data_IF_644858042880
#
_entry.id   IF_644858042880
#
_cell.length_a   1.000
_cell.length_b   1.000
_cell.length_c   1.000
_cell.angle_alpha   90.00
_cell.angle_beta   90.00
_cell.angle_gamma   90.00
#
_symmetry.space_group_name_H-M   'P 1'
#
loop_
_entity.id
_entity.type
_entity.pdbx_description
1 polymer ?
#
# COMPACT_ATOMS: atom_id res chain seq x y z
N UNK A 1 -1.90 -4.82 -34.50
CA UNK A 1 -2.02 -6.31 -33.41
C UNK A 1 -2.29 -5.48 -32.22
N UNK A 2 -3.56 -4.86 -31.86
CA UNK A 2 -3.38 -3.87 -30.95
C UNK A 2 -2.98 -4.59 -29.48
N UNK A 3 -3.25 -5.41 -29.04
CA UNK A 3 -2.43 -6.43 -27.57
C UNK A 3 -1.03 -6.43 -27.10
N UNK A 4 -0.43 -6.48 -28.02
CA UNK A 4 0.99 -6.77 -28.23
C UNK A 4 1.60 -5.61 -28.00
N UNK A 5 1.40 -4.37 -28.50
CA UNK A 5 1.93 -3.03 -28.85
C UNK A 5 2.24 -2.30 -27.47
N UNK A 6 1.76 -2.55 -26.08
CA UNK A 6 2.06 -1.81 -24.96
C UNK A 6 2.42 -2.77 -24.26
N UNK A 7 3.10 -3.85 -24.14
CA UNK A 7 3.65 -4.49 -23.34
C UNK A 7 5.32 -4.55 -23.47
N UNK A 8 6.15 -3.99 -24.42
CA UNK A 8 7.86 -3.69 -24.41
C UNK A 8 7.83 -2.49 -23.15
N UNK A 9 6.83 -1.53 -23.65
CA UNK A 9 7.15 -0.16 -23.26
C UNK A 9 6.85 -0.28 -21.68
N UNK A 10 5.91 -1.31 -21.05
CA UNK A 10 5.82 -1.72 -19.61
C UNK A 10 6.24 -2.23 -18.82
N UNK A 11 7.55 -3.13 -19.79
CA UNK A 11 8.37 -4.16 -19.18
C UNK A 11 9.20 -3.22 -19.12
N UNK A 12 9.76 -2.41 -20.17
CA UNK A 12 11.37 -1.00 -20.20
C UNK A 12 10.86 -0.32 -18.95
N UNK A 13 9.89 -0.06 -18.41
CA UNK A 13 9.82 1.24 -17.67
C UNK A 13 8.85 0.67 -16.42
N UNK A 14 9.08 -0.44 -16.00
CA UNK A 14 8.41 -1.24 -14.65
C UNK A 14 9.71 -0.54 -13.64
N UNK A 15 10.60 -0.22 -13.54
CA UNK A 15 11.22 0.56 -12.98
C UNK A 15 11.08 1.89 -12.28
N UNK A 16 10.16 2.74 -13.40
CA UNK A 16 9.76 3.55 -13.16
C UNK A 16 8.00 3.73 -13.38
N UNK A 17 7.24 3.43 -12.76
CA UNK A 17 5.75 2.96 -13.29
C UNK A 17 4.80 4.48 -12.65
N UNK A 18 5.36 5.34 -12.06
CA UNK A 18 5.11 6.49 -11.62
C UNK A 18 4.54 7.67 -12.56
N UNK A 19 6.45 7.84 -13.23
CA UNK A 19 6.70 8.78 -14.27
C UNK A 19 5.76 8.21 -15.81
N UNK A 20 5.69 7.05 -16.18
CA UNK A 20 4.98 6.17 -16.95
C UNK A 20 3.27 6.40 -16.95
N UNK A 21 2.99 6.41 -15.57
CA UNK A 21 1.74 6.64 -15.77
C UNK A 21 1.79 8.26 -16.10
N UNK A 22 2.04 9.14 -15.35
CA UNK A 22 2.34 10.84 -15.38
C UNK A 22 1.91 11.00 -16.78
N UNK A 23 3.12 10.39 -17.62
CA UNK A 23 3.38 10.66 -19.12
C UNK A 23 2.36 10.12 -19.97
N UNK A 24 1.78 9.18 -19.56
CA UNK A 24 0.46 8.76 -20.17
C UNK A 24 -0.72 9.52 -19.69
N UNK A 25 -1.00 10.06 -18.59
CA UNK A 25 -2.30 11.12 -18.03
C UNK A 25 -1.89 12.47 -19.03
N UNK A 26 -1.07 12.09 -19.64
CA UNK A 26 -1.07 13.67 -19.90
C UNK A 26 -0.81 13.83 -21.64
N UNK A 27 -0.35 12.40 -22.22
CA UNK A 27 -0.53 12.59 -23.60
C UNK A 27 -1.82 11.81 -23.98
N UNK A 28 -2.61 11.09 -22.95
CA UNK A 28 -4.19 10.65 -23.27
C UNK A 28 -5.35 11.22 -22.27
N UNK A 29 -5.17 12.26 -21.63
CA UNK A 29 -5.88 12.66 -20.67
C UNK A 29 -6.39 11.29 -19.58
N UNK A 30 -6.89 11.96 -18.24
CA UNK A 30 -7.16 10.38 -17.27
C UNK A 30 -8.15 9.69 -17.77
N UNK A 31 -7.84 8.26 -17.31
CA UNK A 31 -8.67 7.98 -17.83
C UNK A 31 -8.31 6.60 -18.77
N UNK A 32 -7.28 6.40 -19.24
CA UNK A 32 -6.40 6.09 -19.78
C UNK A 32 -6.47 4.46 -19.64
N UNK A 33 -6.72 3.29 -20.80
CA UNK A 33 -6.09 2.02 -20.11
C UNK A 33 -5.51 1.22 -20.83
N UNK A 34 -4.26 0.35 -20.31
CA UNK A 34 -3.53 -0.60 -20.92
C UNK A 34 -3.89 -2.08 -20.69
N UNK A 35 -4.00 -2.65 -21.73
CA UNK A 35 -4.30 -4.05 -22.64
C UNK A 35 -3.17 -5.21 -21.84
N UNK A 36 -2.88 -5.72 -21.21
CA UNK A 36 -1.93 -6.87 -21.32
C UNK A 36 -2.94 -8.04 -21.42
N UNK A 37 -1.84 -9.22 -21.43
CA UNK A 37 -2.31 -10.51 -21.52
C UNK A 37 -3.06 -11.58 -20.21
N UNK A 38 -5.12 -11.40 -20.49
CA UNK A 38 -5.37 -11.99 -19.21
C UNK A 38 -5.79 -10.50 -18.29
N UNK A 39 -5.43 -9.16 -18.22
CA UNK A 39 -5.08 -7.93 -17.50
C UNK A 39 -5.70 -6.98 -18.11
N UNK A 40 -6.82 -6.09 -17.81
CA UNK A 40 -6.95 -4.44 -18.24
C UNK A 40 -6.94 -4.19 -17.42
N UNK A 41 -5.96 -2.98 -17.39
CA UNK A 41 -5.85 -1.75 -16.18
C UNK A 41 -6.34 -0.36 -16.82
N UNK A 42 -7.20 0.22 -15.71
CA UNK A 42 -7.72 1.27 -16.26
C UNK A 42 -7.15 2.88 -14.70
N UNK A 43 -6.53 3.51 -15.89
CA UNK A 43 -6.34 4.54 -14.94
C UNK A 43 -7.93 5.44 -14.24
N UNK A 44 -7.60 5.42 -13.06
CA UNK A 44 -8.76 6.56 -12.19
C UNK A 44 -7.67 7.62 -11.53
N UNK A 45 -7.54 8.33 -12.32
CA UNK A 45 -6.98 9.87 -11.63
C UNK A 45 -8.06 11.09 -11.70
N UNK A 46 -9.63 10.62 -11.36
CA UNK A 46 -10.68 11.82 -11.40
C UNK A 46 -10.83 11.60 -9.80
N UNK A 47 -11.00 12.35 -8.79
CA UNK A 47 -11.72 12.63 -7.96
C UNK A 47 -13.30 12.08 -7.71
N UNK A 48 -14.37 12.21 -8.95
CA UNK A 48 -15.66 11.86 -9.23
C UNK A 48 -15.23 10.18 -9.76
N UNK A 49 -14.15 9.72 -9.86
CA UNK A 49 -14.13 8.37 -10.14
C UNK A 49 -13.93 7.79 -9.36
N UNK A 50 -13.19 7.95 -8.68
CA UNK A 50 -12.48 7.54 -7.22
C UNK A 50 -13.24 7.55 -6.57
N UNK A 51 -14.58 8.53 -5.92
CA UNK A 51 -15.90 8.35 -4.86
C UNK A 51 -16.67 7.49 -5.59
N UNK A 52 -16.98 7.57 -6.98
CA UNK A 52 -17.73 6.19 -7.74
C UNK A 52 -17.39 4.88 -7.56
N UNK A 53 -15.73 4.60 -7.28
CA UNK A 53 -15.71 3.21 -7.25
C UNK A 53 -15.23 2.73 -5.62
N UNK A 54 -14.58 4.00 -4.70
CA UNK A 54 -14.49 3.59 -3.24
C UNK A 54 -15.21 3.40 -2.38
N UNK A 55 -16.86 4.38 -2.98
CA UNK A 55 -17.87 4.64 -2.30
C UNK A 55 -19.16 4.50 -2.73
N UNK A 56 -19.18 4.81 -3.95
CA UNK A 56 -20.80 4.44 -4.33
C UNK A 56 -21.07 3.80 -4.80
N UNK A 57 -20.53 2.81 -5.41
CA UNK A 57 -20.11 1.72 -6.26
C UNK A 57 -19.59 0.23 -5.35
N UNK A 58 -19.17 0.58 -4.81
CA UNK A 58 -18.18 -0.23 -4.17
C UNK A 58 -17.75 -1.60 -4.62
N UNK A 59 -19.35 -2.62 -4.22
CA UNK A 59 -19.81 -3.87 -4.20
C UNK A 59 -19.60 -4.37 -6.00
N UNK A 60 -19.09 -4.00 -6.60
CA UNK A 60 -18.93 -3.60 -8.33
C UNK A 60 -17.27 -3.80 -8.25
N UNK A 61 -16.48 -3.30 -7.64
CA UNK A 61 -15.25 -2.94 -7.77
C UNK A 61 -13.93 -4.30 -6.88
N UNK A 62 -14.64 -5.84 -6.38
CA UNK A 62 -13.82 -6.35 -6.00
C UNK A 62 -12.39 -6.67 -6.56
N UNK A 63 -11.34 -6.80 -5.28
CA UNK A 63 -10.02 -7.36 -5.53
C UNK A 63 -9.96 -8.84 -6.79
N UNK A 64 -11.06 -9.21 -6.46
CA UNK A 64 -10.93 -10.75 -7.14
C UNK A 64 -10.00 -11.81 -6.84
N UNK A 65 -9.97 -12.80 -7.56
CA UNK A 65 -9.68 -14.70 -7.66
C UNK A 65 -8.09 -13.76 -7.73
N UNK A 66 -7.97 -13.44 -8.61
CA UNK A 66 -6.32 -13.26 -9.20
C UNK A 66 -5.71 -12.86 -7.44
N UNK A 67 -6.35 -11.17 -7.20
CA UNK A 67 -5.75 -10.88 -5.58
C UNK A 67 -5.43 -12.10 -4.83
N UNK A 68 -7.08 -12.42 -4.64
CA UNK A 68 -6.89 -13.25 -3.69
C UNK A 68 -5.79 -14.74 -3.56
N UNK A 69 -5.37 -14.99 -5.10
CA UNK A 69 -4.65 -16.55 -5.35
C UNK A 69 -3.30 -15.94 -4.67
N UNK A 70 -2.77 -14.63 -4.66
CA UNK A 70 -1.48 -13.86 -4.54
C UNK A 70 -1.19 -13.67 -2.86
N UNK A 71 -2.53 -13.31 -2.16
CA UNK A 71 -2.18 -12.45 -1.06
C UNK A 71 -2.73 -13.67 -0.25
N UNK A 72 -3.66 -14.46 -0.06
CA UNK A 72 -4.20 -15.53 0.73
C UNK A 72 -3.39 -16.41 1.36
N UNK A 73 -2.24 -16.26 0.48
CA UNK A 73 -0.91 -17.08 1.44
C UNK A 73 -0.22 -16.81 2.70
N UNK A 74 -0.06 -15.61 2.64
CA UNK A 74 0.30 -14.71 3.53
C UNK A 74 -0.35 -14.06 4.40
N UNK A 75 -1.70 -13.22 3.79
CA UNK A 75 -2.69 -12.48 4.82
C UNK A 75 -3.94 -13.47 5.25
N UNK A 76 -3.98 -14.34 4.58
CA UNK A 76 -5.43 -15.62 4.86
C UNK A 76 -6.34 -14.54 4.38
N UNK A 77 -7.70 -15.22 4.83
CA UNK A 77 -8.88 -14.57 4.65
C UNK A 77 -8.59 -13.31 5.84
N UNK A 78 -7.56 -12.18 5.62
CA UNK A 78 -7.94 -11.12 6.40
C UNK A 78 -8.60 -10.15 6.08
N UNK A 79 -8.58 -8.91 6.15
CA UNK A 79 -9.35 -7.51 5.68
C UNK A 79 -8.40 -7.03 4.68
N UNK A 80 -7.55 -7.39 3.88
CA UNK A 80 -6.82 -6.79 2.75
C UNK A 80 -6.87 -7.85 1.77
N UNK A 81 -7.02 -8.77 1.86
CA UNK A 81 -7.54 -10.11 1.27
C UNK A 81 -9.00 -10.03 0.85
N UNK A 82 -9.84 -10.61 1.72
CA UNK A 82 -11.59 -10.37 1.39
C UNK A 82 -11.72 -9.92 1.03
N UNK A 83 -13.16 -10.03 -0.13
CA UNK A 83 -14.44 -8.56 -0.55
C UNK A 83 -15.57 -9.01 0.16
N UNK A 84 -16.61 -8.15 -0.40
CA UNK A 84 -17.89 -7.89 0.27
C UNK A 84 -17.98 -7.87 1.42
N UNK A 85 -19.08 -8.78 1.88
CA UNK A 85 -19.55 -9.31 3.63
C UNK A 85 -18.10 -9.85 4.46
N UNK A 86 -17.70 -10.81 4.07
CA UNK A 86 -16.48 -10.75 4.88
C UNK A 86 -15.37 -9.43 5.60
N UNK A 87 -15.46 -8.58 4.10
CA UNK A 87 -14.34 -7.86 4.42
C UNK A 87 -15.35 -6.99 5.04
N UNK A 88 -16.63 -6.08 5.31
CA UNK A 88 -17.14 -5.58 6.16
C UNK A 88 -17.55 -6.21 7.57
N UNK A 89 -17.42 -7.67 7.78
CA UNK A 89 -16.97 -7.81 9.23
C UNK A 89 -15.66 -8.07 9.42
N UNK A 90 -14.17 -7.85 8.96
CA UNK A 90 -13.67 -8.05 9.48
C UNK A 90 -13.08 -6.63 9.50
N UNK A 91 -13.61 -5.74 8.77
CA UNK A 91 -13.39 -3.74 9.01
C UNK A 91 -14.29 -3.86 10.33
N UNK A 92 -15.50 -4.24 10.56
CA UNK A 92 -16.42 -3.83 11.60
C UNK A 92 -15.64 -4.46 13.14
N UNK A 93 -14.55 -5.75 13.25
CA UNK A 93 -14.29 -6.15 14.28
C UNK A 93 -12.59 -4.95 14.39
N UNK A 94 -12.18 -5.23 13.27
CA UNK A 94 -11.15 -4.19 13.21
C UNK A 94 -10.80 -2.69 13.71
N UNK A 95 -11.70 -1.78 12.92
CA UNK A 95 -12.30 -0.81 12.80
C UNK A 95 -12.03 -0.16 14.53
N UNK A 96 -12.65 -0.64 15.52
CA UNK A 96 -11.93 -0.52 16.84
C UNK A 96 -10.44 0.06 17.47
N UNK A 97 -9.60 -0.96 16.38
CA UNK A 97 -8.48 -0.62 17.13
C UNK A 97 -7.78 0.72 16.74
N UNK A 98 -8.17 1.05 15.44
CA UNK A 98 -7.89 2.04 15.35
C UNK A 98 -8.78 3.48 15.76
N UNK A 99 -9.24 3.51 16.44
CA UNK A 99 -9.57 4.80 17.18
C UNK A 99 -8.33 5.88 17.84
N UNK A 100 -8.41 6.81 18.30
CA UNK A 100 -7.81 7.52 19.04
C UNK A 100 -7.07 7.12 20.26
N UNK A 101 -8.28 6.56 21.40
CA UNK A 101 -8.11 5.91 22.59
C UNK A 101 -7.17 4.55 22.66
N UNK A 102 -7.56 3.66 21.02
CA UNK A 102 -6.93 2.66 21.52
C UNK A 102 -5.56 2.85 20.89
N UNK A 103 -5.16 3.71 19.83
CA UNK A 103 -3.98 4.43 19.76
C UNK A 103 -2.29 4.67 20.59
N UNK A 104 -3.51 5.11 21.75
CA UNK A 104 -3.01 5.98 23.09
C UNK A 104 -2.70 5.32 23.98
N UNK A 105 -3.53 4.10 23.96
CA UNK A 105 -3.52 2.72 24.85
C UNK A 105 -2.51 1.97 24.52
N UNK A 106 -2.11 1.41 23.48
CA UNK A 106 -1.67 0.50 22.64
C UNK A 106 -0.18 0.94 21.94
N UNK A 107 -0.31 2.00 21.05
CA UNK A 107 1.09 2.58 20.20
C UNK A 107 1.35 3.76 20.76
N UNK A 108 0.83 4.51 21.50
CA UNK A 108 1.74 5.38 21.95
C UNK A 108 3.19 5.31 23.26
N UNK A 109 2.53 4.16 24.07
CA UNK A 109 3.86 3.52 24.67
C UNK A 109 5.02 3.02 24.02
N UNK A 110 4.86 1.98 23.11
CA UNK A 110 5.74 1.35 22.19
C UNK A 110 6.43 1.97 21.28
N UNK A 111 5.86 3.09 20.94
CA UNK A 111 6.24 4.22 20.14
C UNK A 111 7.05 4.67 20.74
N UNK A 112 7.12 4.89 21.85
CA UNK A 112 8.36 6.15 22.80
C UNK A 112 9.59 5.27 22.90
N UNK A 113 9.22 3.67 23.43
CA UNK A 113 10.56 3.07 23.81
C UNK A 113 11.11 2.76 22.47
N UNK A 114 10.86 2.33 21.30
CA UNK A 114 11.13 2.30 19.90
C UNK A 114 12.19 3.44 20.04
N UNK A 115 11.36 4.82 19.65
CA UNK A 115 11.91 5.95 19.68
C UNK A 115 12.84 6.60 20.28
N UNK A 116 12.95 6.44 21.43
CA UNK A 116 14.32 6.71 22.23
C UNK A 116 15.78 5.95 21.80
N UNK A 117 15.57 4.14 21.55
CA UNK A 117 16.39 3.61 21.14
C UNK A 117 16.83 3.81 19.69
N UNK A 118 15.84 4.60 18.73
CA UNK A 118 16.42 4.57 17.64
C UNK A 118 17.06 5.92 17.90
N UNK A 119 16.84 7.08 18.57
CA UNK A 119 17.45 8.36 19.08
C UNK A 119 19.12 7.95 19.95
N UNK A 120 19.44 7.15 20.67
CA UNK A 120 20.36 6.53 20.99
C UNK A 120 20.96 5.82 19.99
N UNK A 121 20.24 5.45 18.83
CA UNK A 121 21.43 4.84 18.03
C UNK A 121 22.21 5.39 17.00
N UNK A 122 21.52 6.87 16.48
CA UNK A 122 21.30 7.72 15.97
C UNK A 122 22.68 8.66 16.70
N UNK A 123 22.73 8.80 18.43
CA UNK A 123 23.28 9.77 18.79
C UNK A 123 24.93 8.99 18.73
N UNK A 124 25.26 8.20 19.24
CA UNK A 124 25.96 6.85 18.35
C UNK A 124 26.65 6.90 17.32
N UNK A 125 25.66 7.14 16.60
CA UNK A 125 26.58 6.73 14.97
C UNK A 125 26.78 8.38 14.68
N UNK A 126 26.88 9.85 15.48
CA UNK A 126 26.69 11.04 15.51
C UNK A 126 27.70 10.71 15.81
N UNK A 127 28.60 10.53 16.81
CA UNK A 127 29.99 10.38 17.67
C UNK A 127 31.49 9.74 16.60
N UNK A 128 30.75 8.93 16.10
CA UNK A 128 31.84 7.97 14.91
C UNK A 128 31.56 8.36 13.62
N UNK A 129 30.41 9.54 12.83
CA UNK A 129 30.24 9.90 11.44
C UNK A 129 30.46 8.55 10.63
N UNK A 130 29.76 7.59 11.15
CA UNK A 130 29.33 6.58 9.67
C UNK A 130 28.18 7.64 8.59
N UNK A 131 28.18 6.48 7.28
CA UNK A 131 27.13 7.12 6.83
C UNK A 131 26.21 6.19 7.01
N UNK A 132 24.98 6.75 7.59
CA UNK A 132 23.77 5.83 7.80
C UNK A 132 22.70 5.99 6.86
N UNK A 133 22.40 4.84 6.15
CA UNK A 133 21.46 4.39 5.54
C UNK A 133 19.98 4.30 6.18
N UNK A 134 19.01 6.40 6.12
CA UNK A 134 17.83 6.37 6.35
C UNK A 134 16.45 5.15 6.21
N UNK A 135 16.53 4.52 4.93
CA UNK A 135 15.55 3.42 4.61
C UNK A 135 15.71 2.21 5.29
N UNK A 136 17.21 1.92 5.98
CA UNK A 136 17.10 0.73 6.46
C UNK A 136 17.19 1.27 7.94
N UNK A 137 17.41 1.96 8.26
CA UNK A 137 17.43 2.56 10.01
C UNK A 137 15.24 2.94 10.07
N UNK A 138 14.83 3.43 9.13
CA UNK A 138 13.57 3.90 9.58
C UNK A 138 12.34 2.13 9.20
N UNK A 139 13.09 1.58 8.23
CA UNK A 139 12.26 0.25 7.90
C UNK A 139 12.47 -0.61 9.40
N UNK A 140 13.82 -0.50 10.16
CA UNK A 140 13.78 -1.54 11.29
C UNK A 140 12.83 -0.67 12.16
N UNK A 141 13.07 0.54 12.41
CA UNK A 141 11.98 1.37 13.09
C UNK A 141 10.38 0.78 13.08
N UNK A 142 10.15 0.71 11.78
CA UNK A 142 9.08 0.48 11.53
C UNK A 142 8.32 -1.15 12.19
N UNK A 143 9.44 -1.50 11.73
CA UNK A 143 8.71 -3.20 11.66
C UNK A 143 8.87 -3.83 13.50
N UNK A 144 9.86 -2.61 14.01
CA UNK A 144 10.24 -3.55 15.72
C UNK A 144 9.14 -2.70 16.27
N UNK A 145 8.31 -0.92 15.93
CA UNK A 145 7.38 -0.78 16.50
C UNK A 145 6.50 -1.72 15.87
N UNK A 146 6.04 -2.59 14.99
CA UNK A 146 4.51 -3.09 14.97
C UNK A 146 5.01 -4.26 15.52
N UNK A 147 5.78 -5.01 15.53
CA UNK A 147 5.42 -6.33 16.69
C UNK A 147 5.60 -5.90 17.38
N UNK A 148 6.36 -5.51 18.43
CA UNK A 148 6.53 -4.80 20.08
C UNK A 148 4.65 -4.57 20.41
N UNK A 149 4.54 -3.65 19.52
CA UNK A 149 2.45 -3.34 19.52
C UNK A 149 1.40 -4.23 20.12
N UNK A 150 1.77 -5.57 19.34
CA UNK A 150 1.09 -6.69 19.24
C UNK A 150 1.40 -7.43 20.69
#
# INVERSE_FOLDING_TARGET
MPIICQIPEVISNFSHPLELGMTRHLTFRPGWSVTMPGLRLVDISKPEWLEYIQKTNFHNYVKGSRFHSVMTDVFGNGIFVTDGQLWKNSRHILAPLFTVKSFKACISPSLRVNLDTLIEGLELASESRPTVDLCDVLFKFTLNFIVYTT
#
